data_IF_387123908861
#
_entry.id   IF_387123908861
#
_cell.length_a   1.000
_cell.length_b   1.000
_cell.length_c   1.000
_cell.angle_alpha   90.00
_cell.angle_beta   90.00
_cell.angle_gamma   90.00
#
_symmetry.space_group_name_H-M   'P 1'
#
loop_
_entity.id
_entity.type
_entity.pdbx_description
1 polymer ?
#
# COMPACT_ATOMS: atom_id res chain seq x y z
N UNK A 1 17.37 -0.96 8.37
CA UNK A 1 18.28 -2.50 8.49
C UNK A 1 16.47 -3.71 8.01
N UNK A 2 15.94 -4.03 7.16
CA UNK A 2 15.11 -4.28 6.60
C UNK A 2 15.36 -5.87 6.24
N UNK A 3 14.69 -6.79 7.52
CA UNK A 3 14.90 -8.28 7.42
C UNK A 3 13.84 -8.69 6.81
N UNK A 4 14.32 -9.19 5.85
CA UNK A 4 13.75 -10.18 4.70
C UNK A 4 14.05 -11.98 4.88
N UNK A 5 14.78 -12.18 5.81
CA UNK A 5 15.60 -13.43 5.39
C UNK A 5 14.43 -14.53 6.31
N UNK A 6 13.72 -14.21 6.59
CA UNK A 6 12.47 -15.04 6.91
C UNK A 6 11.66 -16.60 5.31
N UNK A 7 11.82 -17.55 5.60
CA UNK A 7 11.23 -18.82 4.64
C UNK A 7 9.92 -18.82 4.83
N UNK A 8 8.85 -17.94 5.07
CA UNK A 8 7.44 -17.84 5.19
C UNK A 8 6.76 -19.22 5.23
N UNK A 9 6.90 -20.41 6.29
CA UNK A 9 6.64 -21.57 6.06
C UNK A 9 5.12 -21.67 6.65
N UNK A 10 4.87 -20.64 7.60
CA UNK A 10 3.11 -20.49 8.11
C UNK A 10 2.18 -20.35 6.67
N UNK A 11 2.72 -19.91 5.63
CA UNK A 11 1.63 -19.52 4.27
C UNK A 11 1.81 -20.57 3.47
N UNK A 12 2.26 -21.78 3.88
CA UNK A 12 2.00 -22.91 2.94
C UNK A 12 2.45 -22.54 1.13
N UNK A 13 2.64 -21.24 1.00
CA UNK A 13 2.84 -20.67 -0.18
C UNK A 13 4.05 -21.26 -0.96
N UNK A 14 4.67 -21.75 -2.16
CA UNK A 14 5.91 -21.68 -2.67
C UNK A 14 6.85 -20.27 -2.75
N UNK A 15 5.96 -19.14 -2.67
CA UNK A 15 6.64 -17.76 -2.85
C UNK A 15 6.62 -17.23 -1.10
N UNK A 16 7.97 -16.78 -1.00
CA UNK A 16 7.96 -16.04 0.27
C UNK A 16 7.64 -15.08 0.66
N UNK A 17 6.70 -15.04 1.56
CA UNK A 17 5.24 -13.86 1.85
C UNK A 17 5.94 -12.42 2.10
N UNK A 18 7.69 -12.04 1.70
CA UNK A 18 7.44 -10.48 1.95
C UNK A 18 7.61 -10.31 -0.06
N UNK A 19 7.42 -11.14 -0.79
CA UNK A 19 7.22 -11.14 -2.23
C UNK A 19 6.53 -11.77 -2.96
N UNK A 20 4.90 -11.87 -1.54
CA UNK A 20 3.79 -11.59 -2.22
C UNK A 20 2.95 -10.36 -2.97
N UNK A 21 2.40 -10.04 -3.72
CA UNK A 21 1.64 -9.17 -4.20
C UNK A 21 0.51 -8.18 -3.05
N UNK A 22 0.47 -7.28 -2.49
CA UNK A 22 -0.13 -6.69 -2.07
C UNK A 22 -0.31 -5.64 -2.63
N UNK A 23 -1.91 -4.77 -2.98
CA UNK A 23 -2.14 -3.82 -3.67
C UNK A 23 -1.42 -2.84 -4.76
N UNK A 24 -0.70 -3.63 -5.37
CA UNK A 24 -0.44 -3.52 -6.38
C UNK A 24 1.45 -3.61 -6.56
N UNK A 25 1.82 -4.35 -5.01
CA UNK A 25 3.28 -3.59 -5.12
C UNK A 25 3.66 -5.03 -4.39
N UNK A 26 4.37 -5.74 -4.01
CA UNK A 26 5.43 -6.25 -3.20
C UNK A 26 5.61 -6.24 -1.81
N UNK A 27 4.75 -7.05 -0.68
CA UNK A 27 4.96 -6.59 0.57
C UNK A 27 6.05 -5.79 0.93
N UNK A 28 7.54 -6.17 0.48
CA UNK A 28 8.55 -5.54 1.09
C UNK A 28 8.67 -4.25 -0.03
N UNK A 29 8.12 -4.20 -0.80
CA UNK A 29 8.34 -2.72 -1.73
C UNK A 29 7.28 -1.44 -0.92
N UNK A 30 6.40 -2.11 -0.77
CA UNK A 30 5.41 -0.80 0.47
C UNK A 30 6.59 -0.73 1.58
N UNK A 31 6.78 -1.73 2.57
CA UNK A 31 8.15 -1.14 3.48
C UNK A 31 9.12 -0.48 3.19
N UNK A 32 9.80 -0.64 1.92
CA UNK A 32 11.37 -0.05 1.43
C UNK A 32 10.73 1.54 1.26
N UNK A 33 9.45 1.40 0.61
CA UNK A 33 8.74 3.27 0.18
C UNK A 33 8.82 4.12 1.02
N UNK A 34 8.31 3.46 2.30
CA UNK A 34 8.45 4.65 3.83
C UNK A 34 9.66 4.80 3.92
N UNK A 35 10.72 3.94 4.03
CA UNK A 35 11.95 3.90 4.57
C UNK A 35 12.99 4.96 3.58
N UNK A 36 12.49 4.80 2.25
CA UNK A 36 13.22 5.49 0.93
C UNK A 36 12.77 6.93 0.95
N UNK A 37 11.52 7.23 1.43
CA UNK A 37 10.95 8.51 1.18
C UNK A 37 10.98 9.08 2.61
N UNK A 38 11.15 8.86 3.94
CA UNK A 38 11.36 9.27 5.11
C UNK A 38 13.09 10.05 5.04
N UNK A 39 12.93 11.34 5.37
CA UNK A 39 14.04 12.51 5.28
C UNK A 39 15.00 12.16 6.64
N UNK A 40 14.68 11.25 7.68
CA UNK A 40 15.71 11.59 8.45
C UNK A 40 16.14 9.79 8.34
N UNK A 41 16.32 8.96 7.30
CA UNK A 41 16.43 7.62 7.24
C UNK A 41 18.26 8.30 6.00
N UNK A 42 18.98 7.38 6.09
CA UNK A 42 20.51 7.83 5.33
C UNK A 42 20.49 6.97 4.77
N UNK A 43 20.61 5.67 4.53
CA UNK A 43 20.52 4.38 4.63
C UNK A 43 19.80 3.35 4.10
N UNK A 44 19.22 2.61 4.03
CA UNK A 44 18.73 1.25 3.95
C UNK A 44 19.45 -0.41 3.35
N UNK A 45 19.53 -1.21 4.15
CA UNK A 45 20.08 -2.27 3.93
C UNK A 45 19.23 -3.44 4.48
N UNK A 46 18.90 -4.56 3.28
CA UNK A 46 18.03 -5.43 2.93
C UNK A 46 18.85 -6.69 3.31
N UNK A 47 18.30 -7.47 4.15
CA UNK A 47 18.81 -8.57 5.05
C UNK A 47 18.11 -9.67 3.95
N UNK A 48 18.09 -10.20 2.82
CA UNK A 48 17.81 -11.22 2.73
C UNK A 48 18.14 -12.69 2.76
N UNK A 49 17.10 -13.50 2.54
CA UNK A 49 17.33 -15.00 2.64
C UNK A 49 18.17 -14.96 1.09
N UNK A 50 19.49 -15.82 1.77
CA UNK A 50 20.60 -16.23 -0.34
C UNK A 50 19.57 -16.85 -0.84
N UNK A 51 18.55 -17.43 -1.05
CA UNK A 51 17.97 -17.95 -2.27
C UNK A 51 17.24 -16.88 -2.79
N UNK A 52 17.09 -15.42 -2.41
CA UNK A 52 16.02 -14.96 -2.99
C UNK A 52 17.09 -12.84 -2.69
N UNK A 53 18.20 -13.33 -3.17
CA UNK A 53 19.01 -11.52 -3.37
C UNK A 53 18.43 -11.56 -4.07
N UNK A 54 18.68 -12.10 -5.84
CA UNK A 54 18.55 -11.85 -7.17
C UNK A 54 17.40 -10.96 -7.19
N UNK A 55 16.39 -11.48 -6.27
CA UNK A 55 14.87 -11.02 -6.21
C UNK A 55 15.33 -9.25 -5.73
N UNK A 56 15.49 -9.17 -4.94
CA UNK A 56 16.01 -8.31 -4.00
C UNK A 56 16.72 -7.21 -4.60
N UNK A 57 17.52 -7.19 -5.53
CA UNK A 57 18.19 -6.84 -6.28
C UNK A 57 17.44 -5.93 -7.44
N UNK A 58 16.48 -6.97 -8.09
CA UNK A 58 15.77 -6.99 -9.14
C UNK A 58 14.69 -5.54 -8.59
N UNK A 59 14.06 -5.77 -7.61
CA UNK A 59 13.17 -4.31 -6.90
C UNK A 59 14.36 -3.18 -6.58
N UNK A 60 15.18 -3.62 -6.28
CA UNK A 60 16.23 -1.93 -6.49
C UNK A 60 15.78 -1.51 -7.80
N UNK A 61 16.00 -2.13 -8.46
CA UNK A 61 16.52 -1.66 -10.16
C UNK A 61 15.53 -1.16 -10.53
N UNK A 62 14.44 -1.79 -10.27
CA UNK A 62 13.08 -1.27 -11.09
C UNK A 62 12.44 -0.30 -9.98
N UNK A 63 12.50 0.40 -8.70
CA UNK A 63 12.13 1.04 -8.36
C UNK A 63 12.87 2.18 -8.27
N UNK A 64 14.40 1.98 -8.43
CA UNK A 64 15.51 3.41 -8.60
C UNK A 64 15.50 3.77 -6.82
N UNK A 65 15.50 3.01 -6.00
CA UNK A 65 15.65 3.31 -4.43
C UNK A 65 16.94 3.95 -4.12
N UNK A 66 17.48 4.93 -4.03
CA UNK A 66 18.85 5.73 -4.01
C UNK A 66 19.16 5.34 -2.94
N UNK A 67 18.72 5.12 -1.59
CA UNK A 67 19.12 5.01 -0.07
C UNK A 67 18.87 3.66 0.12
N UNK A 68 18.90 2.81 -0.74
CA UNK A 68 18.88 1.11 -0.46
C UNK A 68 20.89 1.09 -0.97
N UNK A 69 21.44 0.93 -0.09
CA UNK A 69 22.80 0.68 -0.31
C UNK A 69 24.19 -0.55 -0.27
N UNK A 70 23.08 -1.80 0.70
CA UNK A 70 23.65 -2.72 0.88
C UNK A 70 22.28 -3.93 0.54
N UNK A 71 22.64 -5.52 -0.01
CA UNK A 71 21.81 -6.18 -0.17
C UNK A 71 22.43 -7.27 0.70
N UNK A 72 22.13 -7.92 2.10
CA UNK A 72 23.01 -8.79 2.97
C UNK A 72 22.18 -10.19 2.52
N UNK A 73 23.27 -10.93 2.69
CA UNK A 73 22.41 -12.54 2.91
C UNK A 73 22.47 -12.62 4.46
N UNK A 74 21.13 -12.81 4.52
CA UNK A 74 20.57 -13.50 6.47
C UNK A 74 20.92 -14.76 6.49
N UNK A 75 20.98 -15.28 7.87
CA UNK A 75 21.09 -16.61 8.08
C UNK A 75 19.72 -17.74 8.05
N UNK A 76 19.93 -18.81 8.79
CA UNK A 76 18.94 -19.82 9.27
C UNK A 76 17.99 -19.33 10.30
N UNK A 77 18.41 -18.28 11.62
CA UNK A 77 17.37 -17.80 12.52
C UNK A 77 17.33 -16.20 12.08
N UNK A 78 16.50 -15.49 13.02
CA UNK A 78 16.40 -14.28 12.81
C UNK A 78 17.31 -13.02 13.58
N UNK A 79 18.48 -13.55 14.34
CA UNK A 79 19.08 -13.49 15.06
C UNK A 79 20.17 -13.01 13.80
N UNK A 80 20.65 -14.28 12.85
CA UNK A 80 21.42 -14.33 11.88
C UNK A 80 21.61 -12.95 10.89
N UNK A 81 20.21 -12.53 10.39
CA UNK A 81 20.33 -11.64 10.10
C UNK A 81 20.52 -10.33 10.74
N UNK A 82 20.25 -9.78 11.95
CA UNK A 82 20.50 -8.94 13.01
C UNK A 82 22.53 -8.63 13.25
N UNK A 83 22.71 -9.71 13.11
CA UNK A 83 24.09 -9.98 13.25
C UNK A 83 25.04 -9.47 11.94
N UNK A 84 24.38 -9.75 10.59
CA UNK A 84 24.98 -9.20 9.22
C UNK A 84 24.89 -8.23 8.96
N UNK A 85 23.53 -7.75 9.37
CA UNK A 85 23.33 -6.09 9.13
C UNK A 85 24.39 -5.55 10.69
N UNK A 86 24.69 -5.52 11.77
CA UNK A 86 25.59 -5.04 12.83
C UNK A 86 26.77 -5.11 12.05
N UNK A 87 27.17 -6.39 11.27
CA UNK A 87 28.81 -6.20 10.88
C UNK A 87 29.10 -5.80 9.84
N UNK A 88 28.11 -5.47 9.20
CA UNK A 88 28.57 -4.60 8.12
C UNK A 88 28.91 -3.29 7.95
N UNK A 89 28.63 -2.47 9.05
CA UNK A 89 29.32 -1.05 9.77
C UNK A 89 30.21 -1.26 10.75
N UNK A 90 31.24 -0.34 10.51
CA UNK A 90 32.36 0.04 11.55
C UNK A 90 32.41 0.89 12.87
N UNK A 91 31.53 2.18 12.64
CA UNK A 91 31.16 3.13 12.84
C UNK A 91 30.10 3.05 13.72
N UNK A 92 30.22 3.74 15.01
CA UNK A 92 28.87 4.10 15.47
C UNK A 92 27.69 4.63 14.76
N UNK A 93 26.49 4.32 14.91
CA UNK A 93 25.40 4.06 14.07
C UNK A 93 24.02 3.73 14.78
N UNK A 94 22.78 4.76 14.50
CA UNK A 94 21.76 4.73 14.74
C UNK A 94 20.83 3.54 14.07
N UNK A 95 20.86 2.04 14.41
CA UNK A 95 20.12 0.69 13.76
C UNK A 95 18.83 0.86 13.91
N UNK A 96 18.40 0.69 12.93
CA UNK A 96 16.78 0.59 12.85
C UNK A 96 16.41 -0.92 12.27
N UNK A 97 16.38 -1.63 12.85
CA UNK A 97 15.37 -3.29 12.12
C UNK A 97 13.81 -3.32 12.40
N UNK A 98 13.31 -3.48 11.32
CA UNK A 98 12.12 -3.72 11.20
C UNK A 98 11.85 -5.01 9.77
N UNK A 99 10.63 -5.64 9.95
CA UNK A 99 10.26 -6.79 9.69
C UNK A 99 9.79 -6.11 8.37
N UNK A 100 10.61 -6.85 7.07
CA UNK A 100 9.92 -6.77 5.73
C UNK A 100 8.48 -6.73 5.42
N UNK A 101 7.90 -7.43 6.66
CA UNK A 101 6.31 -8.13 6.60
C UNK A 101 4.97 -7.00 7.27
N UNK A 102 5.86 -6.01 7.32
CA UNK A 102 4.97 -4.77 8.40
C UNK A 102 4.99 -3.58 7.29
N UNK A 103 4.09 -4.18 6.04
CA UNK A 103 4.21 -2.97 5.22
C UNK A 103 3.30 -1.40 5.64
N UNK A 104 2.68 -1.78 6.22
CA UNK A 104 1.89 -0.16 6.85
C UNK A 104 2.53 0.47 8.15
N UNK A 105 4.09 0.10 8.56
CA UNK A 105 4.55 1.42 9.07
C UNK A 105 4.61 2.60 8.64
N UNK A 106 4.96 3.88 9.77
CA UNK A 106 4.74 5.14 8.80
C UNK A 106 5.84 6.02 9.69
N UNK A 107 5.89 7.59 9.20
CA UNK A 107 7.11 8.21 9.23
C UNK A 107 6.77 8.13 10.67
N UNK A 108 5.90 8.84 11.55
CA UNK A 108 5.76 9.09 13.25
C UNK A 108 6.89 7.83 13.80
N UNK A 109 6.37 6.89 13.63
CA UNK A 109 7.17 5.55 14.36
C UNK A 109 8.25 5.88 13.95
N UNK A 110 9.10 5.75 12.89
CA UNK A 110 10.53 6.22 12.43
C UNK A 110 10.82 6.97 12.98
N UNK A 111 10.53 8.20 13.05
CA UNK A 111 10.64 9.67 13.64
C UNK A 111 10.97 9.54 15.48
N UNK A 112 9.49 8.72 15.70
CA UNK A 112 9.91 8.46 17.40
C UNK A 112 11.09 7.81 17.54
N UNK A 113 11.48 6.98 16.90
CA UNK A 113 12.68 5.99 17.21
C UNK A 113 13.67 6.64 16.90
N UNK A 114 14.24 7.18 15.92
CA UNK A 114 15.18 8.23 15.74
C UNK A 114 15.43 9.45 17.32
N UNK A 115 13.98 9.86 17.74
CA UNK A 115 13.97 10.90 18.65
C UNK A 115 14.41 10.34 19.99
N UNK A 116 13.68 9.29 20.21
CA UNK A 116 13.84 8.30 21.08
C UNK A 116 15.54 7.69 21.42
N UNK A 117 16.08 7.45 20.48
CA UNK A 117 17.69 7.40 20.18
C UNK A 117 18.50 8.58 20.45
N UNK A 118 18.16 9.27 21.02
CA UNK A 118 18.90 10.97 21.39
C UNK A 118 19.28 10.69 22.76
N UNK A 119 17.96 9.67 23.73
CA UNK A 119 18.15 9.81 25.18
C UNK A 119 18.48 8.09 25.35
N UNK A 120 18.08 7.12 24.70
CA UNK A 120 18.42 5.95 25.21
C UNK A 120 19.01 5.27 23.83
N UNK A 121 19.58 4.04 24.66
CA UNK A 121 19.86 3.05 23.36
C UNK A 121 19.79 2.20 22.79
N UNK A 122 18.34 1.48 23.22
CA UNK A 122 17.81 0.70 22.74
C UNK A 122 16.28 1.68 22.64
N UNK A 123 15.51 1.29 21.62
CA UNK A 123 13.93 1.54 21.55
C UNK A 123 13.10 0.00 21.17
N UNK A 124 12.07 -0.33 21.62
CA UNK A 124 11.18 -0.86 21.50
C UNK A 124 10.05 -0.19 20.59
N UNK A 125 8.98 -0.95 19.39
CA UNK A 125 7.66 -0.29 19.43
C UNK A 125 6.56 -1.11 19.87
N UNK A 126 6.03 -0.79 20.37
CA UNK A 126 4.42 -1.66 20.84
C UNK A 126 2.64 -0.64 20.92
N UNK A 127 2.07 -1.50 20.90
CA UNK A 127 1.19 -1.19 20.94
C UNK A 127 0.27 -2.19 22.74
N UNK A 128 -0.52 -1.29 23.07
CA UNK A 128 -1.07 -1.90 24.53
C UNK A 128 -1.96 -3.24 24.05
N UNK A 129 -1.99 -4.05 24.81
CA UNK A 129 -2.86 -5.13 24.19
C UNK A 129 -4.08 -5.21 24.27
N UNK A 130 -4.91 -5.69 23.89
CA UNK A 130 -6.63 -5.65 23.73
C UNK A 130 -7.12 -6.73 24.55
N UNK A 131 -6.37 -8.05 24.47
CA UNK A 131 -6.93 -8.91 25.04
C UNK A 131 -6.64 -9.14 26.53
N UNK A 132 -7.05 -10.34 27.06
CA UNK A 132 -6.62 -10.93 28.27
C UNK A 132 -5.35 -11.88 27.79
N UNK A 133 -4.06 -11.62 28.69
CA UNK A 133 -3.23 -12.64 28.20
C UNK A 133 -2.38 -13.34 29.58
N UNK A 134 -3.23 -15.03 29.05
CA UNK A 134 -3.08 -16.31 30.25
C UNK A 134 -1.31 -16.75 29.94
N UNK A 135 -0.85 -17.09 31.20
CA UNK A 135 0.28 -18.01 31.71
C UNK A 135 -0.23 -19.33 31.56
N UNK A 136 0.53 -20.27 30.92
CA UNK A 136 0.15 -21.95 31.09
C UNK A 136 1.15 -22.54 31.12
N UNK A 137 1.25 -23.67 31.97
CA UNK A 137 2.02 -25.00 32.19
C UNK A 137 1.73 -25.56 30.76
N UNK A 138 2.91 -27.22 30.96
CA UNK A 138 2.87 -27.66 29.61
C UNK A 138 2.00 -28.37 29.75
N UNK A 139 0.68 -28.46 30.39
CA UNK A 139 -0.33 -29.56 30.06
C UNK A 139 -1.45 -28.33 30.21
N UNK A 140 -1.64 -27.21 29.41
CA UNK A 140 -2.40 -26.46 28.91
C UNK A 140 -3.16 -25.35 30.20
N UNK A 141 -2.61 -25.56 31.68
CA UNK A 141 -3.11 -25.34 33.04
C UNK A 141 -3.05 -23.93 33.03
N UNK A 142 -3.49 -22.96 33.62
CA UNK A 142 -3.55 -21.44 33.64
C UNK A 142 -2.89 -21.43 34.50
N UNK A 143 -1.55 -20.78 34.50
CA UNK A 143 -0.14 -20.71 36.02
C UNK A 143 -0.44 -19.16 36.70
N UNK A 144 -1.38 -18.27 35.28
CA UNK A 144 -1.05 -16.75 35.71
C UNK A 144 -1.91 -15.80 34.78
N UNK A 145 -2.14 -15.01 35.34
CA UNK A 145 -2.78 -14.08 34.41
C UNK A 145 -2.30 -12.69 34.95
N UNK A 146 -1.38 -12.36 33.81
CA UNK A 146 -0.68 -10.43 33.87
C UNK A 146 -1.72 -9.59 34.26
N UNK A 147 -1.62 -8.57 34.59
CA UNK A 147 -2.16 -7.38 34.71
C UNK A 147 -1.96 -6.80 33.44
N UNK A 148 -3.11 -6.78 32.64
CA UNK A 148 -3.11 -6.06 31.42
C UNK A 148 -2.31 -4.94 31.14
N UNK A 149 -2.76 -3.92 32.39
CA UNK A 149 -2.46 -1.92 32.28
C UNK A 149 -0.63 -2.16 31.65
N UNK A 150 0.03 -3.36 32.38
CA UNK A 150 1.70 -3.28 31.94
C UNK A 150 1.84 -3.96 30.32
N UNK A 151 1.08 -5.11 29.55
CA UNK A 151 1.29 -5.89 28.74
C UNK A 151 1.53 -5.11 27.54
N UNK A 152 2.17 -4.88 26.23
CA UNK A 152 2.68 -4.53 25.49
C UNK A 152 2.91 -5.67 24.04
N UNK A 153 1.90 -5.65 23.13
CA UNK A 153 2.58 -6.41 21.85
C UNK A 153 3.65 -5.77 21.35
N UNK A 154 4.71 -5.94 20.97
CA UNK A 154 5.80 -5.73 20.67
C UNK A 154 5.66 -6.26 18.90
N UNK A 155 5.93 -4.42 18.63
CA UNK A 155 6.20 -4.48 17.04
C UNK A 155 7.41 -4.31 16.45
N UNK A 156 7.76 -4.34 15.10
CA UNK A 156 9.23 -3.93 14.53
C UNK A 156 8.70 -1.87 13.86
N UNK A 157 9.40 -0.80 14.17
CA UNK A 157 10.69 -1.04 14.14
C UNK A 157 11.41 -1.42 15.39
N UNK A 158 12.38 -1.70 15.58
CA UNK A 158 13.41 -1.58 17.16
C UNK A 158 14.83 -1.10 16.30
N UNK A 159 15.15 -0.33 17.42
CA UNK A 159 15.64 0.80 17.21
C UNK A 159 16.98 0.93 18.07
N UNK A 160 18.72 0.57 17.32
CA UNK A 160 19.51 0.74 18.77
C UNK A 160 20.72 1.47 18.40
N UNK A 161 21.53 1.72 19.39
CA UNK A 161 23.04 2.25 19.14
C UNK A 161 24.10 1.12 18.67
N UNK A 162 24.60 1.25 17.61
CA UNK A 162 24.91 -0.07 17.17
C UNK A 162 25.89 -0.58 18.17
N UNK A 163 26.47 0.06 18.96
CA UNK A 163 27.45 -0.39 20.06
C UNK A 163 26.66 -1.12 20.91
N UNK A 164 26.10 -0.67 21.64
CA UNK A 164 24.64 -1.23 22.55
C UNK A 164 24.24 -2.49 21.62
N UNK A 165 23.82 -2.71 20.35
CA UNK A 165 23.15 -3.68 20.21
C UNK A 165 24.37 -5.19 19.85
N UNK A 166 25.30 -4.42 19.38
CA UNK A 166 26.96 -5.50 19.14
C UNK A 166 27.04 -6.48 20.60
N UNK A 167 27.48 -5.61 21.53
CA UNK A 167 27.91 -5.89 22.67
C UNK A 167 26.90 -6.82 23.24
N UNK A 168 25.43 -6.52 23.30
CA UNK A 168 24.69 -8.03 23.96
C UNK A 168 24.70 -9.00 22.89
N UNK A 169 24.97 -8.54 22.08
CA UNK A 169 24.58 -10.18 20.73
C UNK A 169 26.26 -10.96 21.17
N UNK A 170 27.45 -9.96 21.35
CA UNK A 170 28.88 -11.02 21.75
C UNK A 170 28.56 -11.22 22.56
N UNK A 171 27.84 -11.01 24.01
CA UNK A 171 27.71 -11.53 25.51
C UNK A 171 26.56 -12.87 24.91
N UNK A 172 25.74 -12.76 24.35
CA UNK A 172 24.63 -13.76 24.15
C UNK A 172 24.67 -14.78 23.26
N UNK A 173 25.64 -14.44 22.82
CA UNK A 173 26.54 -15.75 21.81
C UNK A 173 27.10 -16.43 22.40
N UNK A 174 27.76 -16.21 23.64
CA UNK A 174 28.23 -16.94 24.99
C UNK A 174 27.75 -17.85 25.76
N UNK A 175 26.25 -17.70 25.61
CA UNK A 175 25.76 -18.81 26.55
C UNK A 175 25.31 -19.49 25.31
N UNK A 176 25.32 -20.45 25.89
CA UNK A 176 24.85 -22.17 25.17
C UNK A 176 23.61 -22.33 24.92
N UNK A 177 23.00 -21.23 26.06
CA UNK A 177 21.29 -22.03 25.75
C UNK A 177 20.48 -20.61 25.52
N UNK A 178 21.07 -19.74 24.66
CA UNK A 178 20.89 -18.42 23.44
C UNK A 178 20.13 -18.78 22.85
N UNK A 179 18.94 -18.45 23.16
CA UNK A 179 17.31 -18.33 22.59
C UNK A 179 16.76 -16.59 22.40
N UNK A 180 16.37 -16.18 21.08
CA UNK A 180 15.40 -15.07 20.99
C UNK A 180 14.63 -14.81 20.18
N UNK A 181 13.32 -14.19 20.59
CA UNK A 181 12.67 -13.88 19.44
C UNK A 181 12.71 -12.27 18.54
N UNK A 182 13.46 -11.60 19.25
CA UNK A 182 13.44 -10.65 18.99
C UNK A 182 14.86 -9.69 19.24
N UNK A 183 15.59 -8.54 18.75
CA UNK A 183 16.45 -8.02 18.77
C UNK A 183 16.40 -6.95 20.70
N UNK A 184 15.59 -6.71 21.09
CA UNK A 184 15.27 -6.32 22.68
C UNK A 184 15.66 -6.84 23.43
N UNK A 185 15.22 -8.34 23.15
CA UNK A 185 14.93 -9.34 24.62
C UNK A 185 16.30 -9.64 24.43
N UNK A 186 17.54 -9.43 23.67
CA UNK A 186 18.95 -9.61 23.33
C UNK A 186 19.37 -8.98 24.50
N UNK A 187 19.00 -7.37 24.16
CA UNK A 187 19.47 -6.01 25.04
C UNK A 187 18.96 -5.82 26.55
N UNK A 188 17.49 -6.65 26.23
CA UNK A 188 17.04 -6.67 28.04
C UNK A 188 17.83 -7.91 28.81
N UNK A 189 17.75 -9.06 28.28
CA UNK A 189 18.63 -10.18 29.18
C UNK A 189 19.81 -10.04 29.40
N UNK A 190 20.68 -9.16 28.23
CA UNK A 190 21.84 -9.70 28.45
C UNK A 190 22.47 -8.42 28.60
N UNK A 191 21.98 -7.51 28.65
CA UNK A 191 22.46 -5.82 29.07
C UNK A 191 21.61 -5.06 30.15
N UNK A 192 21.65 -5.67 31.08
CA UNK A 192 20.54 -5.19 32.40
C UNK A 192 20.49 -3.92 33.02
N UNK A 193 21.57 -3.00 32.31
CA UNK A 193 22.11 -1.68 33.06
C UNK A 193 21.63 -0.86 32.05
N UNK A 194 20.93 -1.65 30.92
CA UNK A 194 20.44 -1.00 29.56
C UNK A 194 18.72 -0.73 28.93
N UNK A 195 18.48 0.42 29.17
CA UNK A 195 16.83 0.43 29.43
C UNK A 195 15.78 0.77 28.15
N UNK A 196 15.52 -0.08 28.00
CA UNK A 196 14.47 -0.56 26.41
C UNK A 196 13.69 0.46 26.23
N UNK A 197 13.83 1.40 25.66
CA UNK A 197 12.22 2.59 25.75
C UNK A 197 11.45 1.91 24.63
N UNK A 198 10.20 2.40 25.01
CA UNK A 198 9.34 1.93 24.30
C UNK A 198 8.69 3.04 23.72
N UNK A 199 8.45 3.36 22.65
CA UNK A 199 7.82 3.79 21.48
C UNK A 199 6.15 3.23 21.11
N UNK A 200 5.26 4.32 21.09
CA UNK A 200 3.78 3.79 20.91
C UNK A 200 3.90 3.26 19.46
N UNK A 201 3.35 2.12 19.36
CA UNK A 201 3.03 1.78 17.97
C UNK A 201 1.66 2.30 17.20
N UNK A 202 1.41 1.25 16.26
CA UNK A 202 -0.12 1.57 15.81
C UNK A 202 -0.61 0.08 15.44
N UNK A 203 -1.98 -0.11 15.86
CA UNK A 203 -2.52 -0.96 14.84
C UNK A 203 -2.38 -1.83 14.10
N UNK A 204 -2.39 -0.78 13.12
CA UNK A 204 -2.09 -0.87 11.36
C UNK A 204 -1.21 -1.01 11.03
N UNK A 205 -0.24 -1.16 11.94
CA UNK A 205 1.38 -1.45 12.15
C UNK A 205 1.53 -3.62 12.24
N UNK A 206 1.10 -4.26 11.47
CA UNK A 206 0.39 -5.50 11.51
C UNK A 206 1.33 -6.44 11.16
N UNK A 207 2.08 -7.05 11.34
CA UNK A 207 3.09 -8.51 10.93
C UNK A 207 2.02 -9.08 9.74
N UNK A 208 2.23 -9.27 8.11
CA UNK A 208 1.91 -10.74 7.77
C UNK A 208 2.72 -11.88 7.88
N UNK A 209 1.50 -12.94 8.80
CA UNK A 209 1.82 -14.15 9.30
C UNK A 209 1.16 -15.11 8.57
N UNK A 210 -0.14 -15.14 8.33
CA UNK A 210 -1.06 -15.75 8.05
C UNK A 210 -1.33 -15.42 6.72
N UNK A 211 -2.18 -16.41 6.02
CA UNK A 211 -2.93 -16.00 4.75
C UNK A 211 -4.45 -15.14 5.11
N UNK A 212 -4.53 -15.16 5.95
CA UNK A 212 -6.03 -14.03 6.12
C UNK A 212 -5.21 -12.47 6.60
N UNK A 213 -4.35 -12.54 6.84
CA UNK A 213 -3.57 -11.17 7.06
C UNK A 213 -3.37 -10.35 5.92
N UNK A 214 -3.10 -10.82 5.09
CA UNK A 214 -3.06 -10.31 3.52
C UNK A 214 -4.11 -9.63 3.06
N UNK A 215 -5.48 -10.00 3.34
CA UNK A 215 -6.59 -9.57 3.23
C UNK A 215 -7.04 -8.42 4.09
N UNK A 216 -6.87 -8.71 5.55
CA UNK A 216 -6.92 -7.22 6.29
C UNK A 216 -5.22 -6.45 5.98
N UNK A 217 -4.45 -6.46 5.59
CA UNK A 217 -3.83 -5.37 4.77
C UNK A 217 -4.17 -4.82 3.61
N UNK A 218 -4.49 -5.94 3.04
CA UNK A 218 -4.97 -5.08 1.58
C UNK A 218 -6.33 -4.11 1.93
N UNK A 219 -7.38 -4.08 2.75
CA UNK A 219 -8.25 -3.57 3.49
C UNK A 219 -7.38 -2.23 4.30
N UNK A 220 -6.48 -2.12 5.40
CA UNK A 220 -6.05 -1.48 5.50
C UNK A 220 -4.87 -0.39 4.31
N UNK A 221 -4.90 -0.49 3.59
CA UNK A 221 -4.36 -0.17 2.22
C UNK A 221 -5.01 0.75 1.75
N UNK A 222 -6.31 0.19 2.00
CA UNK A 222 -7.50 0.89 0.81
C UNK A 222 -7.98 1.86 1.66
N UNK A 223 -7.99 1.56 3.32
CA UNK A 223 -8.39 3.00 4.20
C UNK A 223 -7.35 3.59 4.50
N UNK A 224 -6.21 3.24 4.41
CA UNK A 224 -5.28 4.31 4.05
C UNK A 224 -5.06 5.48 3.70
N UNK A 225 -5.40 4.80 1.51
CA UNK A 225 -5.45 5.38 0.84
C UNK A 225 -6.64 7.03 0.82
N UNK A 226 -7.82 6.37 1.78
CA UNK A 226 -9.15 7.10 1.87
C UNK A 226 -8.58 8.44 2.78
N UNK A 227 -7.50 8.17 4.07
CA UNK A 227 -7.24 8.98 4.99
C UNK A 227 -6.41 10.07 4.65
N UNK A 228 -5.17 9.66 3.41
CA UNK A 228 -4.31 10.40 2.76
C UNK A 228 -5.14 11.78 1.82
N UNK A 229 -6.70 11.66 1.96
CA UNK A 229 -7.01 12.33 0.61
C UNK A 229 -7.05 13.79 1.55
N UNK A 230 -6.19 13.93 2.58
CA UNK A 230 -6.37 15.62 2.80
C UNK A 230 -4.98 16.20 2.63
N UNK A 231 -4.24 15.43 2.07
CA UNK A 231 -2.87 16.16 0.95
C UNK A 231 -3.15 17.25 0.01
N UNK A 232 -3.08 18.24 0.52
CA UNK A 232 -3.05 19.73 -0.73
C UNK A 232 -2.26 18.93 -1.64
N UNK A 233 -2.90 19.43 -2.99
CA UNK A 233 -2.39 19.04 -4.59
C UNK A 233 -0.86 19.88 -3.89
N UNK A 234 0.14 19.19 -4.31
CA UNK A 234 1.63 19.69 -4.13
C UNK A 234 1.74 20.63 -5.54
N UNK A 235 2.13 21.72 -5.57
CA UNK A 235 3.12 22.55 -6.82
C UNK A 235 3.31 21.33 -7.73
N UNK A 236 4.17 20.36 -7.68
CA UNK A 236 4.66 19.82 -8.41
C UNK A 236 3.94 18.99 -9.05
N UNK A 237 2.41 18.39 -8.44
CA UNK A 237 1.16 17.69 -9.32
C UNK A 237 0.74 18.44 -10.31
N UNK A 238 0.95 19.91 -9.73
CA UNK A 238 0.11 20.64 -10.40
C UNK A 238 0.52 21.34 -11.93
N UNK A 239 2.28 20.65 -11.62
CA UNK A 239 2.99 21.55 -12.59
C UNK A 239 3.30 20.78 -13.59
N UNK A 240 2.41 19.91 -13.39
CA UNK A 240 2.29 18.29 -14.71
C UNK A 240 0.99 18.22 -15.74
N UNK A 241 0.08 19.61 -15.27
CA UNK A 241 -0.99 19.51 -15.90
C UNK A 241 -0.69 20.01 -17.21
N UNK A 242 -0.12 21.25 -16.78
CA UNK A 242 0.11 22.36 -18.13
C UNK A 242 0.54 21.72 -19.40
N UNK A 243 -0.62 21.26 -20.79
CA UNK A 243 0.02 20.84 -22.05
C UNK A 243 -0.54 19.26 -21.69
N UNK A 244 -1.02 18.93 -20.77
CA UNK A 244 -1.79 17.77 -20.62
C UNK A 244 -2.74 17.51 -21.65
N UNK A 245 -3.03 16.48 -22.12
CA UNK A 245 -4.02 16.14 -23.11
C UNK A 245 -5.23 15.06 -22.24
N UNK A 246 -6.16 15.53 -22.07
CA UNK A 246 -7.25 14.96 -20.92
C UNK A 246 -8.45 14.37 -21.12
N UNK A 247 -9.00 13.21 -21.28
CA UNK A 247 -10.19 13.02 -21.88
C UNK A 247 -11.01 12.62 -21.02
N UNK A 248 -11.96 13.59 -21.14
CA UNK A 248 -13.40 13.61 -19.61
C UNK A 248 -14.69 12.32 -20.50
N UNK A 249 -15.14 11.11 -19.80
CA UNK A 249 -16.13 10.65 -19.99
C UNK A 249 -17.06 10.72 -19.11
N UNK A 250 -18.22 11.35 -19.21
CA UNK A 250 -19.07 11.93 -17.95
C UNK A 250 -19.15 13.28 -18.13
N UNK A 251 -18.36 14.32 -18.67
CA UNK A 251 -18.05 15.91 -18.25
C UNK A 251 -19.11 16.77 -18.14
N UNK A 252 -20.48 16.43 -18.11
CA UNK A 252 -21.47 17.79 -19.06
C UNK A 252 -22.53 17.83 -17.52
N UNK A 253 -22.16 17.04 -16.68
CA UNK A 253 -22.42 17.64 -15.15
C UNK A 253 -21.46 16.98 -14.05
N UNK A 254 -21.72 17.42 -12.91
CA UNK A 254 -21.33 16.80 -11.40
C UNK A 254 -19.83 16.76 -11.00
N UNK A 255 -19.52 16.17 -11.09
CA UNK A 255 -17.84 15.63 -10.83
C UNK A 255 -17.15 15.84 -12.20
N UNK A 256 -17.67 15.56 -13.13
CA UNK A 256 -16.50 15.30 -14.43
C UNK A 256 -16.44 17.10 -15.30
N UNK A 257 -17.53 17.66 -14.77
CA UNK A 257 -17.82 18.98 -15.06
C UNK A 257 -16.66 19.69 -14.47
N UNK A 258 -16.76 19.32 -13.01
CA UNK A 258 -15.74 20.16 -11.88
C UNK A 258 -14.28 19.85 -12.50
N UNK A 259 -14.43 18.39 -13.10
CA UNK A 259 -12.56 18.18 -13.18
C UNK A 259 -12.53 19.08 -14.34
N UNK A 260 -13.03 19.33 -15.44
CA UNK A 260 -13.14 19.70 -16.69
C UNK A 260 -12.68 20.95 -16.45
N UNK A 261 -13.42 22.01 -15.52
CA UNK A 261 -13.36 22.99 -15.06
C UNK A 261 -12.05 23.59 -14.64
N UNK A 262 -11.47 22.55 -13.33
CA UNK A 262 -10.37 22.57 -12.70
C UNK A 262 -9.20 22.42 -13.36
N UNK A 263 -9.18 21.68 -14.35
CA UNK A 263 -7.84 20.75 -15.29
C UNK A 263 -7.81 22.15 -16.07
N UNK A 264 -8.64 22.52 -16.70
CA UNK A 264 -8.24 23.94 -17.84
C UNK A 264 -7.67 25.45 -16.81
N UNK A 265 -7.97 25.26 -15.96
CA UNK A 265 -7.54 26.17 -15.09
C UNK A 265 -6.01 26.29 -14.98
N UNK A 266 -5.50 25.14 -14.75
CA UNK A 266 -3.97 24.92 -15.07
C UNK A 266 -3.22 24.46 -16.11
N UNK A 267 -4.43 24.59 -17.21
CA UNK A 267 -3.88 24.56 -18.70
C UNK A 267 -3.63 23.23 -19.56
N UNK A 268 -4.53 22.44 -18.87
CA UNK A 268 -4.95 21.22 -19.48
C UNK A 268 -5.43 21.36 -21.25
N UNK A 269 -5.49 20.78 -21.60
CA UNK A 269 -6.06 20.30 -22.87
C UNK A 269 -7.37 19.26 -22.58
N UNK A 270 -8.35 19.70 -22.42
CA UNK A 270 -9.91 18.38 -22.07
C UNK A 270 -10.13 18.54 -22.97
N UNK A 271 -10.92 17.25 -23.39
CA UNK A 271 -11.80 17.25 -24.17
C UNK A 271 -12.92 15.94 -23.11
N UNK A 272 -14.02 16.56 -24.00
CA UNK A 272 -15.01 16.36 -22.86
C UNK A 272 -16.51 15.24 -23.92
N UNK A 273 -16.45 13.97 -23.37
CA UNK A 273 -17.42 13.58 -24.20
C UNK A 273 -18.89 12.82 -22.92
N UNK A 274 -20.05 13.32 -23.39
CA UNK A 274 -21.72 12.54 -22.76
C UNK A 274 -22.22 12.54 -23.94
N UNK A 275 -23.10 11.75 -23.47
CA UNK A 275 -24.45 11.20 -23.79
C UNK A 275 -24.88 12.44 -24.67
N UNK A 276 -25.56 13.58 -23.24
CA UNK A 276 -26.36 14.50 -23.53
C UNK A 276 -25.80 16.03 -24.95
N UNK A 277 -24.63 15.61 -24.46
CA UNK A 277 -23.81 16.73 -24.97
C UNK A 277 -23.57 16.91 -26.56
N UNK A 278 -23.05 15.49 -26.87
CA UNK A 278 -22.00 15.08 -28.37
C UNK A 278 -22.91 13.67 -28.41
N UNK A 279 -23.36 12.85 -28.16
CA UNK A 279 -24.22 11.86 -28.10
C UNK A 279 -23.07 10.25 -28.02
N UNK A 280 -21.95 10.54 -27.20
CA UNK A 280 -21.45 9.67 -26.78
C UNK A 280 -21.57 8.83 -25.57
N UNK A 281 -21.88 7.56 -26.31
CA UNK A 281 -22.74 6.90 -24.87
C UNK A 281 -21.37 5.81 -24.44
N UNK A 282 -20.93 5.84 -23.17
CA UNK A 282 -20.21 4.86 -23.26
C UNK A 282 -20.18 3.46 -23.07
N UNK A 283 -21.71 3.14 -22.84
CA UNK A 283 -21.91 1.35 -23.05
C UNK A 283 -21.74 1.01 -24.68
N UNK A 284 -21.45 2.18 -25.66
CA UNK A 284 -21.16 2.05 -26.93
C UNK A 284 -19.77 2.02 -27.58
N UNK A 285 -19.01 0.69 -27.71
CA UNK A 285 -17.58 0.71 -27.69
C UNK A 285 -17.16 1.18 -29.40
N UNK A 286 -18.12 1.39 -30.20
CA UNK A 286 -17.58 2.05 -31.25
C UNK A 286 -17.38 3.84 -31.05
N UNK A 287 -18.45 4.34 -30.44
CA UNK A 287 -18.58 5.33 -30.31
C UNK A 287 -17.30 5.91 -29.14
N UNK A 288 -17.15 5.34 -28.21
CA UNK A 288 -15.96 5.58 -26.78
C UNK A 288 -14.73 5.85 -28.14
N UNK A 289 -14.34 4.91 -28.86
CA UNK A 289 -13.23 4.64 -29.58
C UNK A 289 -12.97 5.57 -30.57
N UNK A 290 -14.30 5.85 -31.28
CA UNK A 290 -14.23 7.43 -32.37
C UNK A 290 -13.84 8.70 -31.34
N UNK A 291 -14.25 8.76 -30.22
CA UNK A 291 -13.70 9.63 -29.55
C UNK A 291 -12.51 9.81 -29.38
N UNK A 292 -11.71 8.89 -28.71
CA UNK A 292 -10.33 8.53 -28.33
C UNK A 292 -9.76 8.83 -29.74
N UNK A 293 -10.12 8.66 -30.74
CA UNK A 293 -9.40 8.76 -31.67
C UNK A 293 -9.45 9.89 -32.39
N UNK A 294 -10.78 10.64 -32.09
CA UNK A 294 -10.91 11.93 -33.06
C UNK A 294 -9.78 13.07 -32.16
N UNK A 295 -9.76 13.03 -30.77
CA UNK A 295 -8.74 13.03 -29.80
C UNK A 295 -7.07 13.16 -30.19
N UNK A 296 -6.53 11.76 -30.42
CA UNK A 296 -5.28 10.96 -30.71
C UNK A 296 -5.26 11.86 -32.21
N UNK A 297 -6.22 11.71 -33.16
CA UNK A 297 -5.86 12.49 -34.33
C UNK A 297 -5.74 13.98 -34.43
N UNK A 298 -6.00 14.86 -33.20
CA UNK A 298 -6.06 16.47 -33.46
C UNK A 298 -4.66 16.85 -32.34
N UNK A 299 -4.12 15.91 -30.95
CA UNK A 299 -3.38 15.80 -30.23
C UNK A 299 -1.93 14.90 -30.23
N UNK A 300 -2.10 14.12 -31.09
CA UNK A 300 -1.08 13.44 -31.07
C UNK A 300 -0.90 12.65 -30.11
N UNK A 301 -1.47 12.74 -28.35
CA UNK A 301 -1.34 12.07 -27.81
C UNK A 301 -2.55 12.20 -26.61
N UNK A 302 -2.85 11.54 -25.88
CA UNK A 302 -3.39 11.16 -25.00
C UNK A 302 -2.59 10.80 -23.38
N UNK A 303 -3.20 11.78 -22.40
CA UNK A 303 -1.96 11.48 -21.35
C UNK A 303 -2.63 10.74 -19.75
N UNK A 304 -4.43 11.38 -20.20
CA UNK A 304 -4.88 10.67 -19.04
C UNK A 304 -6.62 10.41 -19.68
N UNK A 305 -7.38 9.98 -19.47
CA UNK A 305 -8.39 9.27 -19.42
C UNK A 305 -9.17 9.10 -18.16
N UNK A 306 -10.57 9.98 -17.77
CA UNK A 306 -11.01 9.79 -16.84
C UNK A 306 -13.06 9.32 -17.15
N UNK A 307 -13.11 8.26 -16.32
CA UNK A 307 -14.63 8.06 -16.66
C UNK A 307 -15.62 8.02 -15.36
N UNK A 308 -16.52 9.24 -15.79
CA UNK A 308 -17.50 10.07 -14.51
C UNK A 308 -18.85 9.36 -14.83
N UNK A 309 -19.41 9.09 -16.19
CA UNK A 309 -20.38 8.33 -16.33
C UNK A 309 -20.68 7.35 -15.60
N UNK A 310 -22.22 7.46 -15.07
CA UNK A 310 -23.17 6.62 -14.10
C UNK A 310 -24.49 6.93 -14.62
N UNK A 311 -24.97 6.11 -14.11
CA UNK A 311 -27.29 5.99 -13.42
C UNK A 311 -27.09 5.60 -12.03
N UNK A 312 -27.98 6.51 -11.57
CA UNK A 312 -28.49 5.90 -10.48
C UNK A 312 -29.64 5.66 -10.22
N UNK A 313 -30.57 5.01 -10.33
CA UNK A 313 -31.30 4.37 -10.13
C UNK A 313 -32.16 3.95 -8.70
N UNK A 314 -33.00 4.91 -7.68
CA UNK A 314 -33.26 4.16 -6.87
C UNK A 314 -34.49 3.41 -6.90
N UNK A 315 -34.54 2.72 -7.14
CA UNK A 315 -36.18 1.58 -6.54
C UNK A 315 -35.82 0.54 -6.59
N UNK A 316 -36.97 -0.94 -5.96
CA UNK A 316 -36.19 -1.57 -5.45
C UNK A 316 -36.56 -2.51 -6.61
N UNK A 317 -35.59 -3.77 -6.77
CA UNK A 317 -35.31 -4.65 -8.04
C UNK A 317 -36.24 -5.22 -8.43
N UNK A 318 -37.17 -5.63 -7.37
CA UNK A 318 -38.16 -6.59 -7.89
C UNK A 318 -39.34 -5.31 -8.79
N UNK A 319 -39.26 -4.39 -8.77
CA UNK A 319 -40.15 -3.75 -9.67
C UNK A 319 -39.26 -3.11 -11.01
N UNK A 320 -37.66 -3.24 -10.81
CA UNK A 320 -37.56 -2.32 -12.25
C UNK A 320 -37.54 -3.20 -13.34
N UNK A 321 -37.66 -2.78 -14.33
CA UNK A 321 -38.22 -3.45 -15.49
C UNK A 321 -36.63 -4.24 -16.32
N UNK A 322 -36.32 -4.79 -17.18
CA UNK A 322 -35.30 -5.55 -17.78
C UNK A 322 -34.54 -4.54 -18.52
N UNK A 323 -34.87 -3.64 -19.30
CA UNK A 323 -34.69 -2.63 -19.82
C UNK A 323 -33.43 -1.56 -19.42
N UNK A 324 -33.94 -1.30 -17.40
CA UNK A 324 -33.76 -0.58 -16.80
C UNK A 324 -32.59 -0.92 -15.54
N UNK A 325 -32.46 -2.51 -15.91
CA UNK A 325 -31.53 -3.50 -14.81
C UNK A 325 -30.60 -3.35 -15.99
N UNK A 326 -30.35 -3.49 -17.65
CA UNK A 326 -29.78 -3.52 -18.52
C UNK A 326 -28.94 -2.27 -18.50
N UNK A 327 -29.57 -1.43 -18.38
CA UNK A 327 -29.11 0.10 -18.69
C UNK A 327 -28.68 0.14 -17.35
N UNK A 328 -28.92 0.06 -16.31
CA UNK A 328 -27.60 0.49 -15.08
C UNK A 328 -26.48 -0.48 -15.00
N UNK A 329 -26.44 -1.64 -15.84
CA UNK A 329 -25.37 -2.27 -15.61
C UNK A 329 -23.98 -1.92 -16.82
N UNK A 330 -24.55 -1.52 -17.79
CA UNK A 330 -23.95 -1.13 -18.96
C UNK A 330 -23.37 -0.10 -19.02
N UNK A 331 -24.51 0.80 -18.23
CA UNK A 331 -23.05 1.98 -18.14
C UNK A 331 -22.24 2.26 -17.21
N UNK A 332 -22.88 1.71 -15.64
CA UNK A 332 -21.99 1.71 -14.47
C UNK A 332 -21.15 1.05 -14.56
N UNK A 333 -21.40 -0.52 -15.66
CA UNK A 333 -19.97 -1.23 -15.74
C UNK A 333 -19.57 -1.63 -16.56
N UNK A 334 -20.07 -2.12 -17.49
CA UNK A 334 -19.83 -2.06 -19.13
C UNK A 334 -19.11 -1.01 -19.95
N UNK A 335 -19.73 0.29 -19.95
CA UNK A 335 -19.00 1.49 -20.16
C UNK A 335 -17.84 1.86 -19.59
N UNK A 336 -17.21 1.27 -18.38
CA UNK A 336 -16.04 1.52 -17.70
C UNK A 336 -15.23 0.44 -17.74
N UNK A 337 -15.32 -0.84 -18.29
CA UNK A 337 -14.65 -1.77 -19.04
C UNK A 337 -14.37 -1.37 -20.53
N UNK A 338 -15.54 -0.56 -21.48
CA UNK A 338 -15.26 -0.22 -22.93
C UNK A 338 -14.09 0.83 -22.87
N UNK A 339 -14.49 1.80 -21.94
CA UNK A 339 -13.57 3.01 -21.76
C UNK A 339 -12.10 2.31 -21.22
N UNK A 340 -11.94 1.72 -20.43
CA UNK A 340 -10.70 1.20 -20.23
C UNK A 340 -9.80 0.25 -21.52
N UNK A 341 -10.59 -0.47 -22.01
CA UNK A 341 -9.99 -1.65 -23.13
C UNK A 341 -10.11 -0.35 -24.26
N UNK A 342 -10.58 0.48 -24.93
CA UNK A 342 -10.30 1.72 -25.72
C UNK A 342 -9.17 2.31 -25.69
N UNK A 343 -9.51 3.00 -24.33
CA UNK A 343 -7.94 3.66 -23.91
C UNK A 343 -6.23 2.83 -23.75
N UNK A 344 -6.34 1.99 -23.61
CA UNK A 344 -5.31 0.92 -23.67
C UNK A 344 -3.88 1.76 -24.52
N UNK A 345 -4.16 1.29 -25.67
CA UNK A 345 -3.40 1.66 -27.04
C UNK A 345 -2.65 3.53 -26.45
N UNK A 346 -3.64 4.03 -26.45
CA UNK A 346 -3.22 5.53 -26.26
C UNK A 346 -2.51 5.49 -24.98
N UNK A 347 -2.78 5.02 -23.90
CA UNK A 347 -2.18 5.75 -22.92
C UNK A 347 -1.01 4.52 -22.46
N UNK A 348 -0.83 3.37 -23.25
CA UNK A 348 0.67 2.44 -22.94
C UNK A 348 1.21 3.39 -23.99
N UNK A 349 1.21 4.52 -25.00
CA UNK A 349 2.33 5.12 -25.50
C UNK A 349 2.56 6.00 -24.99
N UNK A 350 1.79 6.44 -23.97
CA UNK A 350 1.79 8.05 -23.06
C UNK A 350 2.45 7.51 -21.91
N UNK A 351 2.25 6.52 -21.68
CA UNK A 351 2.17 5.66 -20.28
C UNK A 351 1.68 6.92 -19.30
N UNK A 352 0.18 6.56 -19.60
CA UNK A 352 -0.61 7.72 -19.27
C UNK A 352 -1.42 7.42 -17.74
N UNK A 353 -2.61 7.87 -18.07
CA UNK A 353 -3.33 7.35 -16.27
C UNK A 353 -4.88 7.28 -16.55
N UNK A 354 -5.57 5.89 -16.19
CA UNK A 354 -6.66 5.69 -15.81
C UNK A 354 -7.72 6.11 -15.00
N UNK A 355 -8.29 6.77 -14.78
CA UNK A 355 -9.14 7.23 -13.39
C UNK A 355 -10.73 6.56 -13.66
N UNK A 356 -10.89 5.72 -12.77
CA UNK A 356 -12.24 5.18 -12.86
C UNK A 356 -13.22 5.87 -11.71
N UNK A 357 -14.50 5.70 -11.37
CA UNK A 357 -15.66 6.41 -10.39
C UNK A 357 -16.11 5.59 -9.81
N UNK A 358 -15.97 4.41 -8.40
CA UNK A 358 -16.87 3.57 -7.72
C UNK A 358 -17.59 4.65 -6.96
N UNK A 359 -18.16 4.31 -5.45
CA UNK A 359 -18.65 4.93 -4.62
C UNK A 359 -18.78 4.23 -3.07
N UNK A 360 -19.26 4.93 -2.14
CA UNK A 360 -19.07 5.41 -0.78
C UNK A 360 -20.01 3.30 -0.42
N UNK A 361 -20.90 3.64 -1.40
CA UNK A 361 -21.73 2.16 -1.39
C UNK A 361 -21.05 0.95 -2.09
N UNK A 362 -19.61 0.89 -2.05
CA UNK A 362 -19.28 -0.28 -2.61
C UNK A 362 -19.03 -1.46 -1.48
N UNK A 363 -18.40 -0.94 -0.45
CA UNK A 363 -18.10 -1.26 0.72
C UNK A 363 -19.54 -2.37 1.16
N UNK A 364 -20.75 -1.73 1.27
CA UNK A 364 -21.85 -1.95 1.92
C UNK A 364 -23.03 -1.77 1.01
N UNK A 365 -23.61 -2.56 0.68
CA UNK A 365 -25.07 -2.23 -0.01
C UNK A 365 -26.02 -1.51 0.68
N UNK A 366 -26.19 -0.49 -0.30
CA UNK A 366 -27.80 0.46 0.65
C UNK A 366 -29.39 -0.23 -0.27
N UNK A 367 -29.97 0.09 0.64
CA UNK A 367 -31.68 -0.02 0.22
C UNK A 367 -31.64 0.87 -1.30
N UNK A 368 -32.61 0.01 -2.06
CA UNK A 368 -32.50 0.63 -3.42
C UNK A 368 -31.67 0.81 -4.57
N UNK A 369 -30.71 0.40 -3.86
CA UNK A 369 -29.03 0.44 -4.62
C UNK A 369 -28.36 -0.51 -5.06
N UNK A 370 -29.27 -1.48 -5.09
CA UNK A 370 -28.56 -2.83 -5.21
C UNK A 370 -27.98 -2.97 -7.03
N UNK A 371 -28.13 -2.35 -8.33
CA UNK A 371 -27.51 -2.72 -8.99
C UNK A 371 -26.35 -1.59 -9.03
N UNK A 372 -26.81 -0.32 -8.25
CA UNK A 372 -25.98 0.61 -8.58
C UNK A 372 -24.50 0.22 -7.62
N UNK A 373 -24.88 -0.22 -6.25
CA UNK A 373 -23.81 -0.60 -5.56
C UNK A 373 -23.06 -1.76 -6.09
N UNK A 374 -23.60 -3.12 -6.38
CA UNK A 374 -22.94 -3.87 -6.92
C UNK A 374 -22.05 -3.55 -8.29
N UNK A 375 -22.30 -2.67 -9.19
CA UNK A 375 -21.36 -2.02 -10.48
C UNK A 375 -20.04 -1.21 -9.84
N UNK A 376 -20.54 -0.78 -8.75
CA UNK A 376 -19.03 0.29 -8.19
C UNK A 376 -18.39 -0.68 -7.57
N UNK A 377 -19.00 -1.72 -6.51
CA UNK A 377 -17.54 -2.39 -6.10
C UNK A 377 -17.73 -3.45 -7.07
N UNK A 378 -17.68 -4.09 -8.42
CA UNK A 378 -17.35 -4.77 -9.36
C UNK A 378 -16.23 -3.61 -10.23
N UNK A 379 -16.29 -2.46 -9.74
CA UNK A 379 -15.27 -1.56 -10.72
C UNK A 379 -14.02 -1.67 -10.10
N UNK A 380 -14.16 -1.74 -8.18
CA UNK A 380 -13.06 -1.36 -7.39
C UNK A 380 -12.08 -2.92 -7.65
N UNK A 381 -12.60 -4.05 -7.97
CA UNK A 381 -12.06 -5.22 -7.94
C UNK A 381 -11.69 -5.74 -10.15
N UNK A 382 -12.17 -4.91 -10.87
CA UNK A 382 -11.96 -4.59 -12.25
C UNK A 382 -10.51 -3.79 -12.20
N UNK A 383 -10.42 -2.57 -11.13
CA UNK A 383 -9.11 -1.33 -11.17
C UNK A 383 -8.03 -2.59 -10.41
N UNK A 384 -7.85 -3.36 -9.49
CA UNK A 384 -6.95 -4.07 -8.93
C UNK A 384 -6.70 -4.96 -9.70
N UNK A 385 -7.52 -5.62 -10.75
CA UNK A 385 -7.22 -6.88 -11.72
C UNK A 385 -6.35 -6.42 -12.88
N UNK A 386 -7.09 -5.21 -13.25
CA UNK A 386 -6.13 -4.59 -14.38
C UNK A 386 -5.08 -3.97 -14.31
N UNK A 387 -4.48 -3.32 -12.97
CA UNK A 387 -3.67 -2.79 -12.59
C UNK A 387 -2.18 -3.94 -12.90
N UNK A 388 -2.68 -4.66 -12.11
CA UNK A 388 -2.01 -6.02 -12.12
C UNK A 388 -1.81 -6.63 -14.18
N UNK A 389 -2.53 -6.98 -14.79
CA UNK A 389 -2.71 -6.90 -16.23
C UNK A 389 -1.70 -6.23 -16.91
N UNK A 390 -1.88 -4.65 -16.72
CA UNK A 390 -1.03 -3.80 -17.34
C UNK A 390 -0.22 -3.24 -16.44
N UNK A 391 0.94 -3.78 -15.34
CA UNK A 391 1.82 -3.27 -15.03
C UNK A 391 3.12 -2.96 -15.59
N UNK A 392 3.51 -3.80 -16.45
CA UNK A 392 4.57 -3.51 -17.66
C UNK A 392 4.38 -2.50 -18.56
N UNK A 393 3.22 -2.12 -18.80
CA UNK A 393 2.87 -1.20 -19.72
C UNK A 393 3.35 0.62 -19.40
N UNK A 394 3.29 0.77 -17.61
CA UNK A 394 3.53 2.07 -17.11
C UNK A 394 2.27 2.69 -17.41
N UNK A 395 1.16 1.95 -17.46
CA UNK A 395 -0.07 2.72 -17.35
C UNK A 395 -0.74 2.98 -16.12
N UNK A 396 -0.69 3.74 -15.72
CA UNK A 396 -1.55 3.89 -13.86
C UNK A 396 -2.83 4.06 -14.26
N UNK A 397 -3.47 3.23 -13.18
CA UNK A 397 -4.86 3.13 -12.92
C UNK A 397 -5.30 3.18 -11.53
N UNK A 398 -6.52 3.84 -11.54
CA UNK A 398 -7.23 4.11 -10.14
C UNK A 398 -8.23 3.94 -10.46
N UNK A 399 -8.88 3.91 -9.06
CA UNK A 399 -10.72 4.27 -8.99
C UNK A 399 -10.42 5.62 -7.73
N UNK A 400 -11.84 6.51 -7.79
CA UNK A 400 -12.00 7.43 -6.47
C UNK A 400 -13.02 6.88 -6.19
N UNK A 401 -13.41 6.86 -4.70
CA UNK A 401 -14.32 6.58 -3.65
C UNK A 401 -14.81 7.80 -3.22
N UNK A 402 -15.83 8.94 -4.10
CA UNK A 402 -16.63 9.71 -3.54
C UNK A 402 -17.33 9.27 -2.18
N UNK A 403 -17.69 10.49 -1.74
CA UNK A 403 -18.65 10.17 -0.27
C UNK A 403 -20.12 11.32 -1.09
N UNK A 404 -20.43 10.90 0.01
CA UNK A 404 -22.30 11.66 -0.71
C UNK A 404 -22.01 12.89 -0.66
N UNK A 405 -22.02 13.49 -2.06
CA UNK A 405 -21.91 14.97 -2.20
C UNK A 405 -23.31 15.60 -2.27
N UNK A 406 -23.93 16.42 -1.87
CA UNK A 406 -24.89 17.17 -1.28
C UNK A 406 -25.10 17.83 -2.44
#
# INVERSE_FOLDING_TARGET
MVLAGGFGQRLGDATPKQFLKLAGKKVIEHTIDVFQNHPLIDEIVVVSNPNYVQEVENILVKNEYSKMKKILKGGKERYHSSLAAINAYEEEVNMIFHDAVRPLVNDRIITDCINALKTYNAVDVAIKTTDTIIQVDVEDHITGIPAREYLRNGQTPQAFKRSTIKRAYELALKDLDFQTTDDCGVVYRYLPEEFVYVVKGEQFNMKLTYKEDLFLLDKLFQLKSIAQQNETVTPKTIAALPSSVIVVFGGSYGIGLDIIHICRQYGAHIYSFSRSENGVDVSDSALVADALRTVMDKEGRIDAVVNTAGVLNREPLATMTYEEICKSIHVNYLGAVIVARESYPYLKMSKGALLLFTSSSYTRGRQLYSLYSSSKAAIVNFVQALSEEWQDSGIRINCINPERIT
#
